data_IF_184873865175
#
_entry.id   IF_184873865175
#
_cell.length_a   1.000
_cell.length_b   1.000
_cell.length_c   1.000
_cell.angle_alpha   90.00
_cell.angle_beta   90.00
_cell.angle_gamma   90.00
#
_symmetry.space_group_name_H-M   'P 1'
#
loop_
_entity.id
_entity.type
_entity.pdbx_description
1 polymer ?
#
# COMPACT_ATOMS: atom_id res chain seq x y z
N UNK A 1 50.82 -52.06 10.33
CA UNK A 1 50.33 -51.32 8.28
C UNK A 1 49.00 -50.66 8.78
N UNK A 2 49.44 -49.10 8.35
CA UNK A 2 48.56 -47.89 8.61
C UNK A 2 47.55 -48.21 7.40
N UNK A 3 45.89 -47.93 7.92
CA UNK A 3 45.38 -46.96 6.81
C UNK A 3 44.47 -45.73 7.60
N UNK A 4 45.19 -44.84 7.94
CA UNK A 4 44.78 -43.63 7.56
C UNK A 4 44.35 -43.02 5.89
N UNK A 5 43.36 -42.07 6.28
CA UNK A 5 42.78 -41.42 5.05
C UNK A 5 41.73 -41.27 4.22
N UNK A 6 40.42 -40.97 4.18
CA UNK A 6 39.97 -40.05 3.41
C UNK A 6 38.49 -39.39 3.93
N UNK A 7 38.32 -38.77 4.81
CA UNK A 7 36.91 -38.19 4.86
C UNK A 7 37.51 -36.88 5.15
N UNK A 8 37.38 -35.92 4.18
CA UNK A 8 37.42 -34.00 4.69
C UNK A 8 37.33 -33.84 2.70
N UNK A 9 36.12 -33.49 2.44
CA UNK A 9 35.81 -32.73 1.66
C UNK A 9 34.09 -32.05 0.79
N UNK A 10 33.00 -32.36 1.42
CA UNK A 10 32.09 -32.39 1.28
C UNK A 10 31.03 -30.94 1.59
N UNK A 11 31.95 -30.13 2.69
CA UNK A 11 30.75 -29.28 3.19
C UNK A 11 30.71 -27.99 2.75
N UNK A 12 31.25 -27.44 1.87
CA UNK A 12 31.84 -25.91 1.06
C UNK A 12 30.62 -25.26 0.52
N UNK A 13 30.06 -25.92 -0.42
CA UNK A 13 29.04 -25.69 -1.53
C UNK A 13 27.71 -25.05 -1.04
N UNK A 14 27.15 -25.83 -0.21
CA UNK A 14 25.77 -25.40 0.12
C UNK A 14 25.43 -23.94 0.97
N UNK A 15 26.66 -23.48 1.62
CA UNK A 15 26.38 -22.07 2.11
C UNK A 15 26.23 -20.75 1.01
N UNK A 16 27.04 -21.08 0.05
CA UNK A 16 26.82 -20.06 -1.28
C UNK A 16 25.26 -19.69 -1.89
N UNK A 17 24.62 -20.81 -2.35
CA UNK A 17 23.48 -20.72 -2.85
C UNK A 17 22.17 -20.66 -1.85
N UNK A 18 22.57 -20.29 -0.71
CA UNK A 18 21.20 -20.11 0.16
C UNK A 18 21.51 -18.67 0.51
N UNK A 19 22.54 -17.72 0.87
CA UNK A 19 22.97 -16.60 0.24
C UNK A 19 22.71 -15.42 -0.72
N UNK A 20 22.84 -16.06 -1.88
CA UNK A 20 22.27 -15.64 -2.86
C UNK A 20 20.68 -16.08 -3.21
N UNK A 21 19.47 -16.54 -2.44
CA UNK A 21 18.91 -16.71 -2.90
C UNK A 21 17.79 -15.99 -1.85
N UNK A 22 18.74 -15.13 -1.15
CA UNK A 22 17.51 -14.35 0.19
C UNK A 22 18.49 -13.05 -0.11
N UNK A 23 19.26 -12.16 -1.30
CA UNK A 23 19.44 -11.03 -1.72
C UNK A 23 18.89 -10.72 -2.98
N UNK A 24 18.40 -11.81 -4.03
CA UNK A 24 17.15 -11.17 -4.52
C UNK A 24 16.10 -10.55 -4.20
N UNK A 25 14.85 -10.96 -3.22
CA UNK A 25 14.26 -10.08 -2.56
C UNK A 25 14.69 -8.64 -2.22
N UNK A 26 15.52 -8.64 -2.25
CA UNK A 26 15.90 -7.13 -0.91
C UNK A 26 16.53 -6.18 -2.64
N UNK A 27 16.98 -6.76 -3.04
CA UNK A 27 17.26 -5.75 -4.36
C UNK A 27 16.09 -5.30 -4.97
N UNK A 28 14.61 -6.40 -5.35
CA UNK A 28 13.75 -6.22 -5.99
C UNK A 28 13.10 -4.70 -5.25
N UNK A 29 12.59 -5.35 -3.93
CA UNK A 29 12.57 -4.24 -3.17
C UNK A 29 13.00 -3.01 -2.97
N UNK A 30 13.82 -3.06 -3.10
CA UNK A 30 15.19 -1.34 -3.21
C UNK A 30 14.98 -1.11 -4.07
N UNK A 31 14.65 -1.97 -5.35
CA UNK A 31 14.27 -1.37 -6.79
C UNK A 31 12.98 -0.50 -6.71
N UNK A 32 11.85 -1.09 -6.57
CA UNK A 32 10.78 -0.66 -6.71
C UNK A 32 10.30 0.45 -5.60
N UNK A 33 10.83 0.39 -4.40
CA UNK A 33 11.09 1.85 -3.49
C UNK A 33 11.85 3.03 -3.46
N UNK A 34 13.08 2.89 -4.86
CA UNK A 34 13.85 3.86 -4.99
C UNK A 34 12.89 4.40 -6.36
N UNK A 35 11.91 3.38 -7.02
CA UNK A 35 11.12 4.08 -8.02
C UNK A 35 10.11 4.73 -7.64
N UNK A 36 9.61 4.34 -6.68
CA UNK A 36 8.33 4.93 -5.65
C UNK A 36 8.87 6.36 -5.51
N UNK A 37 9.80 6.48 -4.74
CA UNK A 37 10.46 8.02 -4.45
C UNK A 37 10.37 8.77 -5.80
N UNK A 38 11.39 8.11 -6.57
CA UNK A 38 11.76 9.25 -7.68
C UNK A 38 10.20 9.58 -8.25
N UNK A 39 8.94 8.79 -8.23
CA UNK A 39 7.77 9.19 -9.01
C UNK A 39 7.10 10.00 -7.87
N UNK A 40 7.32 10.37 -6.75
CA UNK A 40 6.63 10.85 -5.29
C UNK A 40 7.34 12.53 -6.03
N UNK A 41 8.92 11.94 -5.88
CA UNK A 41 9.38 13.47 -5.78
C UNK A 41 9.25 14.25 -7.66
N UNK A 42 8.24 13.43 -8.37
CA UNK A 42 8.52 13.82 -9.44
C UNK A 42 9.59 14.03 -10.60
N UNK A 43 10.61 13.24 -10.38
CA UNK A 43 11.62 13.13 -10.67
C UNK A 43 11.98 12.50 -11.96
N UNK A 44 11.36 12.98 -12.99
CA UNK A 44 10.87 12.28 -14.64
C UNK A 44 12.30 11.71 -14.79
N UNK A 45 13.78 12.63 -14.88
CA UNK A 45 15.11 11.82 -15.35
C UNK A 45 15.18 10.45 -14.12
N UNK A 46 15.22 10.55 -13.16
CA UNK A 46 15.48 9.49 -12.25
C UNK A 46 14.87 8.33 -12.72
N UNK A 47 13.17 8.34 -12.70
CA UNK A 47 12.45 7.37 -13.59
C UNK A 47 13.15 6.62 -15.02
N UNK A 48 13.47 7.71 -15.78
CA UNK A 48 13.44 7.59 -17.37
C UNK A 48 15.14 6.50 -17.49
N UNK A 49 15.60 6.99 -16.92
CA UNK A 49 17.03 6.27 -15.90
C UNK A 49 16.61 4.65 -15.61
N UNK A 50 15.89 4.67 -14.93
CA UNK A 50 15.48 2.94 -14.62
C UNK A 50 15.11 2.49 -15.25
N UNK A 51 14.61 2.74 -16.93
CA UNK A 51 14.13 2.15 -18.11
C UNK A 51 14.70 1.51 -18.84
N UNK A 52 14.53 -0.08 -19.80
CA UNK A 52 15.82 -0.15 -20.84
C UNK A 52 14.83 0.61 -21.99
N UNK A 53 15.72 0.77 -22.77
CA UNK A 53 15.76 1.17 -24.39
C UNK A 53 16.08 0.46 -25.67
N UNK A 54 15.32 -0.08 -26.72
CA UNK A 54 13.85 0.42 -26.49
C UNK A 54 13.05 -0.39 -25.72
N UNK A 55 11.55 0.09 -25.86
CA UNK A 55 10.32 -0.67 -24.87
C UNK A 55 9.30 -0.09 -25.41
N UNK A 56 7.99 -1.45 -25.44
CA UNK A 56 6.75 -1.03 -26.24
C UNK A 56 5.91 -1.09 -24.46
N UNK A 57 5.58 0.62 -24.57
CA UNK A 57 4.35 0.65 -23.32
C UNK A 57 3.15 0.27 -23.74
N UNK A 58 1.92 -0.27 -23.30
CA UNK A 58 0.78 -0.65 -23.68
C UNK A 58 -0.44 0.27 -23.04
N UNK A 59 -0.87 1.06 -23.59
CA UNK A 59 -1.72 2.32 -23.32
C UNK A 59 -3.35 1.97 -23.61
N UNK A 60 -4.33 1.60 -22.89
CA UNK A 60 -5.53 0.62 -23.37
C UNK A 60 -5.26 -0.40 -24.37
N UNK A 61 -4.52 -1.35 -24.08
CA UNK A 61 -4.75 -2.34 -24.92
C UNK A 61 -3.49 -1.70 -26.16
N UNK A 62 -3.29 -0.64 -26.56
CA UNK A 62 -2.89 -0.66 -27.84
C UNK A 62 -0.74 -0.39 -27.18
N UNK A 63 -0.11 -0.92 -28.04
CA UNK A 63 1.36 -0.90 -27.76
C UNK A 63 1.65 0.59 -28.54
N UNK A 64 2.65 1.24 -27.31
CA UNK A 64 3.13 2.86 -27.59
C UNK A 64 4.66 2.33 -27.71
N UNK A 65 5.04 2.48 -28.68
CA UNK A 65 6.66 2.26 -28.81
C UNK A 65 7.54 3.70 -28.50
N UNK A 66 8.79 3.49 -27.50
CA UNK A 66 9.49 4.35 -27.12
C UNK A 66 11.18 3.98 -27.12
N UNK A 67 11.68 4.52 -27.85
CA UNK A 67 12.53 4.38 -28.31
C UNK A 67 13.84 4.77 -27.90
N UNK A 68 13.66 5.88 -27.00
CA UNK A 68 14.95 6.34 -26.17
C UNK A 68 14.42 6.99 -24.28
N UNK A 69 14.96 8.02 -24.33
CA UNK A 69 15.32 8.58 -22.99
C UNK A 69 13.96 9.78 -22.98
N UNK A 70 14.78 10.61 -24.50
CA UNK A 70 14.31 11.70 -24.63
C UNK A 70 11.94 11.79 -25.06
N UNK A 71 12.60 10.89 -26.06
CA UNK A 71 10.52 10.18 -25.88
C UNK A 71 9.93 9.62 -24.79
N UNK A 72 10.56 9.43 -23.95
CA UNK A 72 9.53 8.61 -22.48
C UNK A 72 9.24 9.79 -21.88
N UNK A 73 10.37 10.83 -22.09
CA UNK A 73 10.28 12.05 -20.93
C UNK A 73 9.17 13.18 -21.59
N UNK A 74 8.68 13.26 -22.98
CA UNK A 74 7.48 13.73 -23.62
C UNK A 74 6.55 13.08 -23.45
N UNK A 75 6.55 11.42 -23.10
CA UNK A 75 5.15 10.99 -23.22
C UNK A 75 5.28 10.63 -21.66
N UNK A 76 5.73 11.12 -20.72
CA UNK A 76 5.84 10.71 -19.33
C UNK A 76 4.61 10.80 -18.26
N UNK A 77 3.72 12.26 -18.49
CA UNK A 77 2.35 11.96 -18.32
C UNK A 77 1.58 10.90 -18.40
N UNK A 78 1.38 10.41 -19.63
CA UNK A 78 0.23 9.69 -20.35
C UNK A 78 0.68 8.45 -19.85
N UNK A 79 1.97 7.85 -19.84
CA UNK A 79 2.31 6.59 -19.40
C UNK A 79 2.55 6.37 -18.25
N UNK A 80 2.66 7.22 -17.10
CA UNK A 80 3.32 7.48 -15.07
C UNK A 80 2.06 8.42 -15.12
N UNK A 81 0.73 7.62 -15.19
CA UNK A 81 -0.37 7.90 -14.75
C UNK A 81 -0.57 7.83 -12.92
N UNK A 82 -1.59 8.81 -12.59
CA UNK A 82 -1.49 8.87 -11.04
C UNK A 82 -2.12 7.52 -10.61
N UNK A 83 -2.75 6.62 -11.21
CA UNK A 83 -2.69 4.89 -11.04
C UNK A 83 -2.13 4.47 -10.75
N UNK A 84 -1.24 4.39 -12.24
CA UNK A 84 0.36 3.24 -11.72
C UNK A 84 1.54 4.18 -10.51
N UNK A 85 1.68 5.20 -10.16
CA UNK A 85 2.28 5.54 -9.95
C UNK A 85 2.05 5.17 -8.12
N UNK A 86 0.56 4.83 -7.78
CA UNK A 86 0.09 4.83 -6.87
C UNK A 86 0.17 3.04 -6.10
N UNK A 87 0.31 2.50 -7.42
CA UNK A 87 0.49 0.83 -7.44
C UNK A 87 1.84 0.96 -7.53
N UNK A 88 2.61 1.48 -7.82
CA UNK A 88 4.48 1.47 -7.45
C UNK A 88 4.55 1.51 -5.86
N UNK A 89 3.84 2.54 -5.72
CA UNK A 89 3.81 3.12 -4.12
C UNK A 89 3.33 1.93 -3.12
N UNK A 90 2.49 1.36 -3.44
CA UNK A 90 1.73 0.35 -2.77
C UNK A 90 2.89 -0.70 -3.00
N UNK A 91 3.25 -1.30 -3.88
CA UNK A 91 3.98 -2.12 -4.53
C UNK A 91 5.50 -2.15 -3.50
N UNK A 92 6.21 -0.95 -3.21
CA UNK A 92 6.82 -0.87 -2.52
C UNK A 92 6.46 -0.86 -1.22
N UNK A 93 5.70 -0.21 -0.90
CA UNK A 93 4.97 -0.63 1.09
C UNK A 93 5.10 -2.11 1.30
N UNK A 94 4.76 -2.91 0.53
CA UNK A 94 3.99 -4.35 0.39
C UNK A 94 4.97 -5.10 0.05
N UNK A 95 6.44 -5.01 0.09
CA UNK A 95 6.76 -5.65 -1.25
C UNK A 95 7.18 -7.49 -1.40
N UNK A 96 6.42 -7.94 0.06
CA UNK A 96 6.54 -9.23 0.24
C UNK A 96 5.93 -10.50 -0.21
N UNK A 97 4.28 -8.91 -0.93
CA UNK A 97 3.31 -9.63 -1.25
C UNK A 97 2.87 -9.33 -2.89
N UNK A 98 3.63 -8.24 -3.02
CA UNK A 98 3.28 -7.17 -4.45
C UNK A 98 4.11 -7.54 -5.17
N UNK A 99 5.22 -7.76 -4.80
CA UNK A 99 6.33 -8.21 -6.19
C UNK A 99 6.91 -9.41 -6.15
N UNK A 100 6.56 -10.12 -7.15
CA UNK A 100 6.07 -11.42 -7.99
C UNK A 100 7.74 -11.27 -8.46
N UNK A 101 8.81 -12.30 -8.18
CA UNK A 101 10.13 -12.90 -8.90
C UNK A 101 9.61 -14.13 -10.08
N UNK A 102 10.50 -13.79 -11.01
CA UNK A 102 10.29 -14.94 -12.11
C UNK A 102 10.76 -14.51 -13.36
N UNK A 103 11.75 -15.83 -14.33
CA UNK A 103 12.13 -15.67 -15.39
C UNK A 103 13.27 -14.30 -15.90
N UNK A 104 13.98 -14.48 -14.84
CA UNK A 104 15.01 -13.25 -14.63
C UNK A 104 14.70 -11.90 -14.23
N UNK A 105 13.41 -11.68 -13.90
CA UNK A 105 13.06 -10.31 -13.38
C UNK A 105 12.22 -10.32 -12.23
N UNK A 106 11.46 -9.27 -12.44
CA UNK A 106 10.33 -8.71 -11.13
C UNK A 106 8.93 -8.23 -12.14
N UNK A 107 8.11 -9.07 -11.67
CA UNK A 107 6.32 -8.16 -11.84
C UNK A 107 5.89 -7.41 -10.71
N UNK A 108 5.44 -5.96 -10.78
CA UNK A 108 4.95 -5.40 -9.61
C UNK A 108 3.72 -4.94 -10.00
N UNK A 109 3.40 -3.29 -9.55
CA UNK A 109 2.31 -2.54 -9.57
C UNK A 109 1.06 -3.30 -10.24
N UNK A 110 0.65 -4.51 -9.36
CA UNK A 110 -0.66 -4.94 -9.65
C UNK A 110 -0.53 -5.80 -10.84
N UNK A 111 1.04 -6.14 -11.69
CA UNK A 111 0.93 -6.64 -12.50
C UNK A 111 1.58 -5.74 -14.11
N UNK A 112 0.89 -4.29 -13.87
CA UNK A 112 1.39 -3.65 -14.96
C UNK A 112 2.79 -2.77 -14.91
N UNK A 113 3.69 -3.54 -14.25
CA UNK A 113 5.24 -3.09 -14.49
C UNK A 113 5.97 -4.56 -14.50
N UNK A 114 7.07 -4.91 -15.23
CA UNK A 114 8.13 -5.73 -15.44
C UNK A 114 9.46 -5.30 -15.12
N UNK A 115 10.69 -5.54 -14.61
CA UNK A 115 11.73 -5.37 -14.52
C UNK A 115 12.22 -6.46 -14.59
N UNK A 116 13.64 -6.53 -15.67
CA UNK A 116 14.37 -7.40 -15.88
C UNK A 116 15.52 -7.09 -15.83
N UNK A 117 16.26 -8.22 -15.54
CA UNK A 117 18.16 -7.53 -15.09
C UNK A 117 18.53 -7.50 -16.49
N UNK A 118 19.30 -6.32 -16.50
CA UNK A 118 19.95 -5.73 -17.78
C UNK A 118 21.24 -5.16 -17.29
N UNK A 119 22.81 -5.52 -17.67
CA UNK A 119 23.63 -5.06 -17.12
C UNK A 119 23.75 -4.43 -16.22
N UNK A 120 23.64 -5.98 -15.25
CA UNK A 120 24.29 -5.98 -13.18
C UNK A 120 22.81 -5.19 -13.07
N UNK A 121 21.74 -4.74 -13.18
CA UNK A 121 20.84 -4.41 -12.63
C UNK A 121 19.22 -4.42 -13.23
N UNK A 122 18.83 -3.86 -12.21
CA UNK A 122 17.00 -3.80 -12.64
C UNK A 122 16.72 -2.75 -13.75
N UNK A 123 16.12 -3.02 -14.93
CA UNK A 123 15.74 -2.47 -15.78
C UNK A 123 13.87 -2.69 -16.01
N UNK A 124 13.14 -1.48 -15.95
CA UNK A 124 11.87 -1.44 -16.41
C UNK A 124 11.92 -1.76 -18.27
N UNK A 125 11.61 -2.64 -18.25
CA UNK A 125 11.33 -3.70 -19.64
C UNK A 125 10.04 -3.89 -20.14
N UNK A 126 8.89 -3.24 -19.22
CA UNK A 126 7.24 -4.05 -19.47
C UNK A 126 6.50 -3.13 -19.13
N UNK A 127 5.80 -1.79 -19.41
CA UNK A 127 4.94 -1.11 -18.60
C UNK A 127 3.54 -1.06 -19.49
N UNK A 128 2.64 -1.39 -18.50
CA UNK A 128 1.15 -1.30 -19.13
C UNK A 128 0.09 0.03 -18.48
N UNK A 129 -0.30 0.92 -19.17
CA UNK A 129 -1.05 1.95 -18.24
C UNK A 129 -2.44 1.57 -17.98
N UNK A 130 -2.91 1.14 -16.68
CA UNK A 130 -4.02 0.87 -16.52
C UNK A 130 -4.92 1.97 -16.90
N UNK A 131 -6.17 1.42 -17.70
CA UNK A 131 -7.48 2.07 -18.03
C UNK A 131 -7.63 3.23 -16.69
N UNK A 132 -8.13 4.63 -17.17
CA UNK A 132 -8.29 5.27 -16.26
C UNK A 132 -9.70 4.82 -15.59
N UNK A 133 -9.79 4.17 -14.86
CA UNK A 133 -10.93 3.71 -14.31
C UNK A 133 -11.80 4.81 -13.76
N UNK A 134 -12.54 5.84 -14.26
CA UNK A 134 -13.49 6.75 -13.81
C UNK A 134 -14.29 5.79 -12.70
N UNK A 135 -13.80 5.83 -11.19
CA UNK A 135 -14.56 4.99 -10.20
C UNK A 135 -15.41 6.14 -9.67
N UNK A 136 -16.70 6.37 -10.19
CA UNK A 136 -17.81 6.64 -9.20
C UNK A 136 -17.55 5.95 -8.20
N UNK A 137 -16.79 6.52 -6.57
CA UNK A 137 -17.30 5.75 -5.86
C UNK A 137 -18.81 5.91 -5.25
N UNK A 138 -19.28 4.24 -5.00
CA UNK A 138 -20.64 4.49 -4.14
C UNK A 138 -20.69 5.09 -3.32
N UNK A 139 -22.22 6.02 -3.33
CA UNK A 139 -22.17 7.04 -2.43
C UNK A 139 -21.95 6.39 -1.19
N UNK A 140 -21.50 6.73 -0.11
CA UNK A 140 -21.02 6.40 1.04
C UNK A 140 -22.04 6.38 1.62
N UNK A 141 -22.44 4.94 2.49
CA UNK A 141 -23.60 4.56 3.56
C UNK A 141 -23.52 5.71 4.56
N UNK A 142 -24.86 5.86 4.91
CA UNK A 142 -25.04 6.60 6.12
C UNK A 142 -24.27 5.92 7.84
N UNK A 143 -24.29 6.16 8.43
CA UNK A 143 -23.35 6.18 9.13
C UNK A 143 -24.10 5.02 10.04
N UNK A 144 -23.39 3.60 10.86
CA UNK A 144 -23.95 2.67 11.38
C UNK A 144 -24.06 2.90 12.35
N UNK A 145 -25.35 2.27 13.15
CA UNK A 145 -25.72 2.44 15.16
C UNK A 145 -25.03 1.20 15.66
N UNK A 146 -23.59 1.99 16.16
CA UNK A 146 -23.78 0.38 17.15
C UNK A 146 -24.28 -0.21 18.11
N UNK A 147 -24.62 -1.21 18.16
CA UNK A 147 -25.61 -1.19 19.57
C UNK A 147 -24.66 -2.32 20.43
N UNK A 148 -24.38 -1.68 21.81
CA UNK A 148 -23.72 -2.23 22.59
C UNK A 148 -23.75 -0.86 23.96
N UNK A 149 -24.41 -1.44 25.22
CA UNK A 149 -23.80 -0.81 26.42
C UNK A 149 -22.04 -0.83 26.97
N UNK A 150 -21.65 -1.62 26.74
CA UNK A 150 -20.37 -2.11 27.11
C UNK A 150 -19.62 -3.22 26.55
N UNK A 151 -18.60 -3.32 26.60
CA UNK A 151 -17.88 -4.52 25.85
C UNK A 151 -17.09 -4.52 25.06
N UNK A 152 -17.04 -5.20 23.57
CA UNK A 152 -16.41 -5.18 22.52
C UNK A 152 -16.85 -5.44 21.15
N UNK A 153 -17.15 -5.09 20.65
CA UNK A 153 -17.64 -5.53 19.04
C UNK A 153 -16.88 -4.87 18.15
N UNK A 154 -17.17 -5.85 16.53
CA UNK A 154 -16.29 -6.21 15.46
C UNK A 154 -17.09 -5.76 14.51
N UNK A 155 -16.63 -5.02 13.47
CA UNK A 155 -17.11 -4.31 11.99
C UNK A 155 -16.04 -4.62 11.19
N UNK A 156 -16.62 -5.29 10.22
CA UNK A 156 -16.07 -5.46 9.09
C UNK A 156 -16.54 -4.39 8.00
N UNK A 157 -15.91 -3.60 6.94
CA UNK A 157 -16.04 -2.33 6.47
C UNK A 157 -15.15 -2.14 5.15
N UNK A 158 -15.67 -1.55 4.31
CA UNK A 158 -14.59 -1.38 3.18
C UNK A 158 -14.83 0.30 2.50
N UNK A 159 -13.96 0.95 2.24
CA UNK A 159 -13.41 2.52 2.26
C UNK A 159 -13.24 2.29 0.90
N UNK A 160 -14.25 3.28 -0.06
CA UNK A 160 -14.08 3.39 -1.47
C UNK A 160 -14.04 5.20 -1.65
N UNK A 161 -12.61 5.27 -2.29
CA UNK A 161 -11.80 6.69 -3.20
C UNK A 161 -11.89 7.54 -1.33
N UNK A 162 -12.36 8.77 -1.59
CA UNK A 162 -11.73 9.62 -0.50
C UNK A 162 -12.89 9.20 0.84
N UNK A 163 -13.29 8.21 1.13
CA UNK A 163 -14.90 8.13 2.04
C UNK A 163 -14.49 7.97 3.43
N UNK A 164 -15.68 8.16 4.18
CA UNK A 164 -15.56 8.10 5.35
C UNK A 164 -16.09 6.99 5.75
N UNK A 165 -16.22 6.32 6.70
CA UNK A 165 -17.07 5.22 6.88
C UNK A 165 -17.67 5.21 8.23
N UNK A 166 -19.01 5.72 8.97
CA UNK A 166 -19.21 6.43 10.25
C UNK A 166 -19.75 4.93 11.28
N UNK A 167 -19.71 5.23 12.02
CA UNK A 167 -19.99 4.33 13.51
C UNK A 167 -20.57 5.16 14.49
N UNK A 168 -21.84 5.39 14.65
CA UNK A 168 -22.87 6.15 16.13
C UNK A 168 -22.65 5.47 16.84
N UNK A 169 -22.36 5.68 18.19
CA UNK A 169 -21.87 5.14 19.99
C UNK A 169 -22.74 6.30 20.80
N UNK A 170 -23.15 5.51 21.29
CA UNK A 170 -23.76 6.32 22.91
C UNK A 170 -23.05 5.89 23.92
N UNK A 171 -22.40 6.93 24.26
CA UNK A 171 -21.89 6.43 25.33
C UNK A 171 -22.13 7.82 26.50
N UNK A 172 -22.12 7.54 27.93
CA UNK A 172 -21.97 8.19 29.06
C UNK A 172 -20.91 8.92 29.25
N UNK A 173 -21.05 9.92 30.28
CA UNK A 173 -19.62 10.39 31.07
C UNK A 173 -19.05 9.43 32.23
N UNK A 174 -17.73 9.44 31.28
CA UNK A 174 -16.88 8.66 32.38
C UNK A 174 -16.31 7.43 31.75
N UNK A 175 -17.27 6.66 30.79
CA UNK A 175 -16.81 6.23 29.59
C UNK A 175 -15.71 6.12 28.74
N UNK A 176 -15.03 4.75 28.91
CA UNK A 176 -14.09 5.14 28.02
C UNK A 176 -14.28 4.33 26.98
N UNK A 177 -14.22 5.65 26.06
CA UNK A 177 -14.51 4.61 24.10
C UNK A 177 -12.78 4.72 23.34
N UNK A 178 -12.93 3.26 22.85
CA UNK A 178 -12.17 2.65 22.07
C UNK A 178 -12.22 2.44 21.16
N UNK A 179 -11.21 2.62 19.97
CA UNK A 179 -11.49 2.38 18.31
C UNK A 179 -10.22 1.95 17.80
N UNK A 180 -10.27 0.70 17.67
CA UNK A 180 -8.94 0.31 16.49
C UNK A 180 -9.24 -0.55 15.33
N UNK A 181 -8.63 -0.06 14.19
CA UNK A 181 -8.65 -0.38 12.89
C UNK A 181 -7.57 -1.18 12.39
N UNK A 182 -7.82 -2.17 11.92
CA UNK A 182 -6.97 -3.14 11.38
C UNK A 182 -7.37 -3.26 10.42
N UNK A 183 -6.01 -3.57 8.93
CA UNK A 183 -6.11 -3.48 7.54
C UNK A 183 -5.56 -4.85 7.22
N UNK A 184 -6.52 -5.44 6.63
CA UNK A 184 -5.57 -6.15 5.53
C UNK A 184 -4.57 -6.25 4.39
N UNK A 185 -4.64 -4.72 3.83
CA UNK A 185 -4.01 -4.08 3.02
C UNK A 185 -3.41 -2.65 3.41
N UNK A 186 -2.08 -2.57 3.47
CA UNK A 186 -1.49 -1.17 3.28
C UNK A 186 -1.83 -0.21 5.24
N UNK A 187 -1.20 0.75 5.02
CA UNK A 187 -1.43 1.87 6.14
C UNK A 187 -2.35 2.99 5.58
N UNK A 188 -3.23 3.19 5.21
CA UNK A 188 -3.95 4.07 4.14
C UNK A 188 -5.55 4.39 4.84
N UNK A 189 -5.62 4.15 5.54
CA UNK A 189 -6.53 4.87 7.25
C UNK A 189 -6.34 4.53 8.56
N UNK A 190 -7.27 6.02 9.45
CA UNK A 190 -7.01 5.89 10.10
C UNK A 190 -8.78 5.78 11.19
N UNK A 191 -8.58 5.85 12.27
CA UNK A 191 -9.71 6.16 12.87
C UNK A 191 -10.23 7.63 13.91
N UNK A 192 -10.68 7.93 14.30
CA UNK A 192 -11.08 9.44 14.62
C UNK A 192 -12.18 9.13 15.69
N UNK A 193 -12.68 9.51 16.18
CA UNK A 193 -13.77 10.10 17.34
C UNK A 193 -14.27 11.28 17.23
N UNK A 194 -15.35 11.60 16.72
CA UNK A 194 -16.16 13.29 16.67
C UNK A 194 -17.05 13.17 17.53
N UNK A 195 -17.61 13.87 17.98
CA UNK A 195 -18.92 14.62 18.99
C UNK A 195 -20.06 14.52 18.26
N UNK A 196 -20.87 13.64 17.92
CA UNK A 196 -22.30 13.02 16.93
C UNK A 196 -22.99 14.53 16.56
N UNK A 197 -23.37 15.51 17.13
CA UNK A 197 -23.84 17.12 17.45
C UNK A 197 -22.90 18.16 16.23
N UNK A 198 -21.80 18.47 17.07
CA UNK A 198 -20.67 18.94 16.62
C UNK A 198 -20.17 18.61 15.34
N UNK A 199 -19.75 17.38 15.12
CA UNK A 199 -18.57 16.99 14.44
C UNK A 199 -17.36 17.43 14.51
N UNK A 200 -17.41 17.94 16.21
CA UNK A 200 -15.91 18.31 16.65
C UNK A 200 -14.99 16.96 16.47
N UNK A 201 -14.26 16.60 16.59
CA UNK A 201 -12.80 15.74 17.31
C UNK A 201 -12.84 15.81 18.66
N UNK A 202 -12.72 14.76 19.17
CA UNK A 202 -12.54 14.70 21.04
C UNK A 202 -11.47 13.93 21.26
N UNK A 203 -10.92 13.56 20.57
CA UNK A 203 -9.71 12.84 20.24
C UNK A 203 -8.59 13.81 20.10
N UNK A 204 -7.67 13.57 20.42
CA UNK A 204 -6.54 14.30 20.50
C UNK A 204 -5.44 13.70 19.25
N UNK A 205 -6.41 13.34 18.15
CA UNK A 205 -5.70 12.86 16.59
C UNK A 205 -4.27 14.09 16.26
N UNK A 206 -3.51 13.91 16.86
CA UNK A 206 -2.45 14.87 16.76
C UNK A 206 -2.01 14.44 14.99
N UNK A 207 -1.41 14.74 14.58
CA UNK A 207 -0.91 15.17 12.84
C UNK A 207 -0.56 13.46 12.81
N UNK A 208 -0.56 12.43 13.35
CA UNK A 208 -0.16 11.26 12.95
C UNK A 208 -1.05 10.71 13.09
N UNK A 209 -1.63 9.78 11.53
CA UNK A 209 -3.19 9.50 11.68
C UNK A 209 -3.17 8.02 12.41
N UNK A 210 -3.80 7.87 13.65
CA UNK A 210 -3.32 6.60 14.63
C UNK A 210 -4.80 5.63 14.27
N UNK A 211 -4.19 4.19 13.87
CA UNK A 211 -5.03 2.88 14.08
C UNK A 211 -5.55 2.63 15.10
N UNK A 212 -5.42 3.58 16.16
CA UNK A 212 -6.06 3.22 17.48
C UNK A 212 -6.15 4.33 18.21
N UNK A 213 -7.06 5.08 18.57
CA UNK A 213 -8.22 5.74 19.58
C UNK A 213 -8.23 5.75 21.01
N UNK A 214 -8.30 6.42 21.79
CA UNK A 214 -8.88 5.67 22.97
C UNK A 214 -9.87 7.47 23.75
N UNK A 215 -10.41 7.66 24.46
CA UNK A 215 -11.04 8.80 24.64
C UNK A 215 -12.22 8.02 25.96
N UNK A 216 -11.95 9.60 26.89
CA UNK A 216 -12.78 9.33 28.11
C UNK A 216 -13.60 10.32 27.77
N UNK A 217 -15.43 9.90 27.78
CA UNK A 217 -16.03 10.57 27.49
C UNK A 217 -16.42 12.08 28.62
N UNK A 218 -16.91 12.93 28.02
CA UNK A 218 -16.55 13.73 29.07
C UNK A 218 -18.37 14.21 28.82
N UNK A 219 -19.07 14.18 28.06
CA UNK A 219 -20.58 14.70 28.58
C UNK A 219 -21.18 13.22 27.83
N UNK A 220 -22.52 12.93 28.37
CA UNK A 220 -22.99 11.89 27.77
C UNK A 220 -23.48 12.53 26.39
N UNK A 221 -23.41 11.61 25.51
CA UNK A 221 -24.31 11.73 23.71
C UNK A 221 -24.04 10.57 22.65
N UNK A 222 -24.19 11.02 21.95
CA UNK A 222 -24.37 10.61 20.55
C UNK A 222 -22.33 10.80 20.29
N UNK A 223 -21.37 9.41 19.61
CA UNK A 223 -20.59 9.87 19.47
C UNK A 223 -20.34 9.17 18.00
N UNK A 224 -19.31 9.75 17.09
CA UNK A 224 -19.55 9.10 15.66
C UNK A 224 -18.02 8.58 15.68
N UNK A 225 -17.56 7.39 15.51
CA UNK A 225 -16.12 6.86 15.01
C UNK A 225 -16.15 7.05 13.70
N UNK A 226 -15.06 7.36 13.22
CA UNK A 226 -15.08 7.63 11.64
C UNK A 226 -13.57 7.03 11.44
N UNK A 227 -14.02 5.89 10.38
CA UNK A 227 -12.71 5.75 9.34
C UNK A 227 -12.36 6.19 8.94
N UNK A 228 -11.38 6.80 8.58
CA UNK A 228 -11.07 8.00 7.11
C UNK A 228 -9.80 7.51 6.79
N UNK A 229 -10.01 7.43 5.44
CA UNK A 229 -8.95 7.15 4.34
C UNK A 229 -8.20 8.36 4.39
N UNK A 230 -6.70 8.04 4.30
CA UNK A 230 -5.99 9.04 3.60
C UNK A 230 -6.02 9.60 2.50
N UNK A 231 -6.14 10.45 2.09
CA UNK A 231 -6.15 10.96 0.62
C UNK A 231 -4.83 10.83 -0.31
N UNK A 232 -3.88 10.42 -0.01
CA UNK A 232 -2.84 10.06 -0.58
C UNK A 232 -2.90 8.74 -1.22
N UNK A 233 -3.59 7.78 -1.37
CA UNK A 233 -3.59 6.12 -1.43
C UNK A 233 -4.84 5.62 -2.27
N UNK A 234 -4.11 5.45 -3.89
CA UNK A 234 -4.61 5.17 -4.83
C UNK A 234 -5.46 3.88 -5.19
N UNK A 235 -6.00 3.49 -3.95
CA UNK A 235 -6.70 1.56 -3.99
C UNK A 235 -8.22 2.71 -4.20
N UNK A 236 -8.86 1.45 -5.13
CA UNK A 236 -10.28 2.67 -5.39
C UNK A 236 -10.68 1.64 -4.54
N UNK A 237 -10.68 1.05 -3.38
CA UNK A 237 -11.19 0.48 -2.30
C UNK A 237 -10.34 0.12 -0.92
N UNK A 238 -10.50 -0.27 0.40
CA UNK A 238 -9.84 -0.94 1.10
C UNK A 238 -10.66 -1.82 2.14
N UNK A 239 -10.39 -2.97 3.06
CA UNK A 239 -11.23 -3.76 3.29
C UNK A 239 -10.40 -3.34 4.90
N UNK A 240 -11.24 -3.06 6.17
CA UNK A 240 -10.57 -3.12 7.19
C UNK A 240 -11.56 -3.79 8.37
N UNK A 241 -11.25 -4.27 9.66
CA UNK A 241 -12.27 -4.42 10.57
C UNK A 241 -11.59 -3.76 11.68
N UNK A 242 -13.22 -3.23 12.14
CA UNK A 242 -12.65 -1.97 13.38
C UNK A 242 -13.71 -2.70 14.35
N UNK A 243 -12.46 -2.72 15.65
CA UNK A 243 -12.86 -3.06 16.63
C UNK A 243 -13.01 -1.76 17.61
N UNK A 244 -14.78 -1.72 18.36
CA UNK A 244 -15.21 -0.50 19.30
C UNK A 244 -14.81 -1.37 20.51
N UNK A 245 -14.93 -0.41 21.46
CA UNK A 245 -14.88 -1.33 22.60
C UNK A 245 -15.06 0.34 23.96
N UNK A 246 -16.16 -0.18 24.62
CA UNK A 246 -16.86 0.67 26.00
C UNK A 246 -16.72 -0.04 26.82
N UNK A 247 -15.73 0.65 27.75
CA UNK A 247 -15.22 0.08 29.48
C UNK A 247 -15.87 1.47 30.74
#
# INVERSE_FOLDING_TARGET
>A
MTRILLVTAVFIEVGSALLLARQAPAESAAFVARLAEAMAHRDRAAVADMVRYPFSASVSGVGVPVANRAQLLNLYDGLFTAELRCLVEESAANAGSAIRTGGGGITFAGGNMRADQVDGGLKITRLSVPPAKGISAPPQPPPRRVTMRRGEVQYSGRLYGDGVDGYIVSARRGDVLQARIEQFAGRNAFVRVVEGKTGKAVDRAGTTAPRFTSVTIQEPGEYRIEVVRLAAYCLPSFTYLLTVTIK
#
